data_IF_632059716358
#
_entry.id   IF_632059716358
#
_cell.length_a   1.000
_cell.length_b   1.000
_cell.length_c   1.000
_cell.angle_alpha   90.00
_cell.angle_beta   90.00
_cell.angle_gamma   90.00
#
_symmetry.space_group_name_H-M   'P 1'
#
loop_
_entity.id
_entity.type
_entity.pdbx_description
1 polymer ?
#
# COMPACT_ATOMS: atom_id res chain seq x y z
N UNK A 1 22.89 -4.19 -0.60
CA UNK A 1 21.58 -3.61 -2.10
C UNK A 1 20.61 -2.76 -0.95
N UNK A 2 20.13 -1.38 -1.33
CA UNK A 2 19.37 -0.78 -0.63
C UNK A 2 17.74 -1.01 -0.85
N UNK A 3 17.06 -1.26 -0.02
CA UNK A 3 15.74 -2.11 -0.17
C UNK A 3 14.36 -0.95 0.80
N UNK A 4 13.89 -0.11 0.18
CA UNK A 4 12.67 0.75 0.88
C UNK A 4 11.86 0.06 0.18
N UNK A 5 10.60 -0.08 1.48
CA UNK A 5 9.41 -0.66 1.31
C UNK A 5 8.64 0.94 1.66
N UNK A 6 7.84 1.02 1.03
CA UNK A 6 6.41 1.74 1.07
C UNK A 6 5.19 1.31 1.43
N UNK A 7 4.36 0.99 2.88
CA UNK A 7 3.43 0.04 3.61
C UNK A 7 2.24 0.94 3.62
N UNK A 8 0.99 0.47 3.85
CA UNK A 8 -0.26 1.26 3.98
C UNK A 8 -0.39 0.66 5.18
N UNK A 9 0.33 -0.44 5.93
CA UNK A 9 0.30 -0.55 7.37
C UNK A 9 1.71 -0.36 8.21
N UNK A 10 1.14 0.07 9.72
CA UNK A 10 2.65 0.49 10.38
C UNK A 10 2.48 -0.83 10.97
N UNK A 11 3.98 -1.44 10.46
CA UNK A 11 4.63 -2.29 11.97
C UNK A 11 4.99 -2.52 13.30
N UNK A 12 4.83 -3.63 13.88
CA UNK A 12 4.79 -3.42 15.59
C UNK A 12 5.71 -1.89 15.89
N UNK A 13 7.26 -2.04 15.79
CA UNK A 13 7.94 -1.42 16.40
C UNK A 13 7.40 0.44 15.91
N UNK A 14 7.11 0.73 14.32
CA UNK A 14 6.38 1.49 14.59
C UNK A 14 5.21 2.00 15.34
N UNK A 15 3.80 1.11 15.91
CA UNK A 15 2.83 1.22 16.74
C UNK A 15 3.26 1.56 17.88
N UNK A 16 4.45 0.71 18.86
CA UNK A 16 4.85 0.82 20.05
C UNK A 16 5.73 2.24 19.58
N UNK A 17 6.57 2.43 18.96
CA UNK A 17 7.18 3.79 19.24
C UNK A 17 5.73 4.99 18.90
N UNK A 18 5.07 4.75 18.50
CA UNK A 18 3.87 6.11 18.61
C UNK A 18 2.96 5.47 20.11
N UNK A 19 3.32 4.80 21.07
CA UNK A 19 2.16 4.57 22.09
C UNK A 19 1.03 4.24 21.54
N UNK A 20 0.78 3.46 20.44
CA UNK A 20 -0.65 2.32 19.64
C UNK A 20 -0.78 1.12 19.92
N UNK A 21 -1.40 0.23 20.21
CA UNK A 21 -1.86 -1.13 20.33
C UNK A 21 -1.10 -2.01 19.40
N UNK A 22 -0.40 -2.97 19.68
CA UNK A 22 0.06 -3.82 18.53
C UNK A 22 -1.22 -4.64 17.63
N UNK A 23 -1.13 -4.53 16.51
CA UNK A 23 -2.10 -4.93 15.82
C UNK A 23 -1.71 -5.93 14.71
N UNK A 24 -2.33 -7.35 14.78
CA UNK A 24 -1.84 -8.56 13.45
C UNK A 24 -2.39 -8.27 12.70
N UNK A 25 -2.80 -7.65 11.99
CA UNK A 25 -2.76 -6.50 10.57
C UNK A 25 -1.93 -6.87 9.48
N UNK A 26 -1.53 -7.66 8.42
CA UNK A 26 0.23 -7.21 7.52
C UNK A 26 1.05 -8.27 8.45
N UNK A 27 0.68 -9.11 8.97
CA UNK A 27 1.91 -9.97 10.22
C UNK A 27 2.73 -10.50 8.73
N UNK A 28 2.45 -10.90 7.79
CA UNK A 28 3.04 -11.36 6.69
C UNK A 28 4.36 -10.49 6.15
N UNK A 29 3.50 -9.35 6.05
CA UNK A 29 4.51 -8.31 5.72
C UNK A 29 5.96 -8.06 6.40
N UNK A 30 5.45 -7.77 7.73
CA UNK A 30 6.39 -7.89 9.15
C UNK A 30 7.32 -8.88 8.86
N UNK A 31 7.13 -9.95 9.32
CA UNK A 31 7.36 -11.56 8.80
C UNK A 31 8.61 -11.38 7.50
N UNK A 32 8.14 -10.96 6.53
CA UNK A 32 9.52 -11.26 5.05
C UNK A 32 10.30 -9.83 5.52
N UNK A 33 9.93 -8.88 6.03
CA UNK A 33 10.59 -7.72 6.27
C UNK A 33 11.56 -7.81 7.42
N UNK A 34 11.31 -8.96 8.55
CA UNK A 34 12.23 -9.78 9.58
C UNK A 34 13.04 -10.55 8.75
N UNK A 35 12.95 -11.19 7.80
CA UNK A 35 13.63 -12.48 7.21
C UNK A 35 14.62 -11.56 6.59
N UNK A 36 14.47 -10.85 5.67
CA UNK A 36 15.11 -10.14 4.52
C UNK A 36 15.96 -9.28 5.46
N UNK A 37 15.99 -8.71 6.74
CA UNK A 37 17.01 -8.07 7.72
C UNK A 37 17.71 -8.77 7.74
N UNK A 38 17.74 -10.18 8.28
CA UNK A 38 18.95 -10.95 8.59
C UNK A 38 19.62 -11.24 7.44
N UNK A 39 19.26 -10.95 5.77
CA UNK A 39 20.51 -11.15 4.83
C UNK A 39 21.37 -9.75 5.28
N UNK A 40 22.80 -10.04 5.71
CA UNK A 40 24.01 -9.04 5.59
C UNK A 40 23.74 -8.40 4.64
N UNK A 41 23.03 -8.34 3.09
CA UNK A 41 23.61 -8.34 1.60
C UNK A 41 22.31 -7.14 1.59
N UNK A 42 21.81 -7.03 2.61
CA UNK A 42 20.30 -6.04 2.44
C UNK A 42 20.60 -4.89 3.66
N UNK A 43 20.00 -4.05 3.10
CA UNK A 43 19.91 -3.03 4.25
C UNK A 43 18.40 -2.52 4.09
N UNK A 44 17.82 -2.92 4.65
CA UNK A 44 16.21 -2.81 4.67
C UNK A 44 15.47 -1.26 4.79
N UNK A 45 14.74 -0.45 4.53
CA UNK A 45 13.87 0.49 5.17
C UNK A 45 12.38 -0.16 4.98
N UNK A 46 11.94 0.45 6.14
CA UNK A 46 9.93 0.49 5.64
C UNK A 46 9.83 1.87 6.07
N UNK A 47 8.72 2.31 5.27
CA UNK A 47 8.16 3.41 5.01
C UNK A 47 6.83 3.31 5.23
N UNK A 48 6.08 4.41 6.21
CA UNK A 48 4.93 4.52 6.37
C UNK A 48 4.42 6.28 6.63
N UNK A 49 2.76 6.00 6.41
CA UNK A 49 2.48 7.33 7.42
C UNK A 49 1.99 6.86 8.65
N UNK A 50 1.59 8.33 9.25
CA UNK A 50 1.95 8.28 10.74
C UNK A 50 0.90 9.89 10.96
N UNK A 51 -0.16 9.77 11.73
CA UNK A 51 -0.86 10.95 12.39
C UNK A 51 0.20 11.64 13.21
N UNK A 52 1.23 12.51 12.10
CA UNK A 52 1.90 13.62 12.95
C UNK A 52 2.15 14.94 12.05
N UNK A 53 3.40 15.50 12.37
CA UNK A 53 3.77 16.87 11.68
C UNK A 53 4.98 16.79 10.81
N UNK A 54 5.98 15.96 11.50
CA UNK A 54 7.03 16.06 11.24
C UNK A 54 7.53 14.67 10.81
N UNK A 55 8.74 14.75 9.56
CA UNK A 55 9.34 13.27 9.23
C UNK A 55 10.15 12.99 10.59
N UNK A 56 9.75 11.68 10.75
CA UNK A 56 10.28 10.83 11.96
C UNK A 56 11.12 9.64 11.22
N UNK A 57 12.37 9.83 11.75
CA UNK A 57 13.05 8.30 11.33
C UNK A 57 13.69 7.79 13.13
N UNK A 58 13.26 6.29 12.53
CA UNK A 58 14.74 5.92 13.77
C UNK A 58 14.59 4.36 13.31
N UNK A 59 15.40 3.54 14.15
CA UNK A 59 15.93 2.28 13.69
C UNK A 59 15.47 1.16 14.52
N UNK A 60 14.74 -0.15 14.66
CA UNK A 60 14.77 -0.94 14.77
C UNK A 60 14.86 -2.28 14.43
N UNK A 61 15.94 -3.35 15.04
CA UNK A 61 15.76 -4.92 14.28
C UNK A 61 16.51 -4.73 13.54
N UNK A 62 17.03 -4.26 12.97
CA UNK A 62 17.94 -3.79 12.08
C UNK A 62 17.17 -3.59 10.78
N UNK A 63 15.96 -2.67 10.90
CA UNK A 63 15.17 -2.08 9.86
C UNK A 63 15.49 -0.34 10.42
N UNK A 64 15.53 0.24 9.05
CA UNK A 64 15.54 2.07 9.16
C UNK A 64 13.55 2.08 8.72
N UNK A 65 12.97 2.66 10.12
CA UNK A 65 11.82 3.64 9.96
C UNK A 65 11.83 4.74 9.53
N UNK A 66 11.35 5.16 8.54
CA UNK A 66 10.70 6.72 7.81
C UNK A 66 9.23 6.76 8.40
N UNK A 67 9.01 7.54 8.86
CA UNK A 67 7.53 7.73 9.09
C UNK A 67 6.67 9.33 8.97
N UNK A 68 6.02 9.23 7.72
CA UNK A 68 5.64 10.52 7.02
C UNK A 68 4.81 11.39 7.75
N UNK A 69 4.62 12.42 7.91
CA UNK A 69 3.18 13.03 8.58
C UNK A 69 2.57 12.93 7.23
N UNK A 70 1.05 12.72 7.47
CA UNK A 70 0.26 12.54 6.61
C UNK A 70 -1.28 12.52 7.22
N UNK A 71 -1.02 12.41 8.87
CA UNK A 71 -2.64 12.24 9.11
C UNK A 71 -3.23 11.16 9.21
N UNK A 72 -4.49 11.25 9.03
CA UNK A 72 -5.18 9.54 8.49
C UNK A 72 -4.41 9.10 7.30
N UNK A 73 -4.93 7.83 7.10
CA UNK A 73 -4.24 6.86 5.78
C UNK A 73 -4.78 7.91 4.37
N UNK A 74 -3.77 8.07 3.75
CA UNK A 74 -3.99 9.08 2.30
C UNK A 74 -4.62 8.07 1.50
N UNK A 75 -6.08 7.85 1.22
CA UNK A 75 -6.85 7.02 0.20
C UNK A 75 -6.33 7.80 -1.18
N UNK A 76 -5.75 9.11 -1.33
CA UNK A 76 -6.19 9.64 -2.69
C UNK A 76 -4.31 10.31 -2.65
N UNK A 77 -3.91 10.95 -4.23
CA UNK A 77 -2.51 11.22 -3.82
C UNK A 77 -2.55 12.85 -3.29
N UNK A 78 -1.55 12.72 -2.51
CA UNK A 78 -1.20 14.17 -1.62
C UNK A 78 -0.11 14.46 -2.11
N UNK A 79 -0.18 15.65 -2.95
CA UNK A 79 1.23 16.45 -3.61
C UNK A 79 2.18 16.48 -1.98
N UNK A 80 1.37 16.88 -1.02
CA UNK A 80 2.09 17.85 0.37
C UNK A 80 3.67 16.78 0.66
N UNK A 81 3.09 14.88 0.17
CA UNK A 81 4.04 14.48 0.87
C UNK A 81 5.35 14.17 -0.23
N UNK A 82 5.09 14.74 -1.33
CA UNK A 82 6.77 14.66 -2.64
C UNK A 82 7.75 14.79 -1.82
N UNK A 83 7.57 16.53 -1.03
CA UNK A 83 9.18 16.88 -0.29
C UNK A 83 9.87 15.81 0.62
N UNK A 84 8.59 15.06 1.44
CA UNK A 84 9.16 14.24 2.37
C UNK A 84 9.55 12.91 1.78
N UNK A 85 9.01 12.09 0.62
CA UNK A 85 9.79 11.43 -0.42
C UNK A 85 10.88 11.50 -1.03
N UNK A 86 11.53 12.76 -1.41
CA UNK A 86 12.50 13.01 -1.94
C UNK A 86 13.50 13.25 -0.37
N UNK A 87 13.59 13.89 0.70
CA UNK A 87 14.31 13.41 1.77
C UNK A 87 14.62 11.81 1.54
N UNK A 88 13.30 11.27 1.90
CA UNK A 88 14.13 9.70 2.27
C UNK A 88 14.43 9.45 1.38
N UNK A 89 14.42 9.46 -0.25
CA UNK A 89 15.25 8.91 -1.32
C UNK A 89 16.64 9.50 -0.87
N UNK A 90 17.03 10.37 -0.89
CA UNK A 90 18.00 11.35 -0.84
C UNK A 90 18.39 10.80 0.28
N UNK A 91 18.05 10.63 1.49
CA UNK A 91 19.04 10.14 2.45
C UNK A 91 19.17 8.47 2.63
N UNK A 92 18.46 7.69 2.30
CA UNK A 92 18.21 6.04 1.91
C UNK A 92 18.79 5.44 0.92
N UNK A 93 18.78 6.53 -0.28
CA UNK A 93 19.17 5.77 -1.74
C UNK A 93 18.98 4.41 -1.92
N UNK A 94 17.83 4.07 -2.40
CA UNK A 94 16.98 2.94 -2.58
C UNK A 94 17.64 2.55 -3.90
N UNK A 95 18.43 0.97 -3.96
CA UNK A 95 18.55 0.43 -5.13
C UNK A 95 17.22 0.20 -5.96
N UNK A 96 15.66 -0.49 -4.81
CA UNK A 96 14.99 -0.99 -4.84
C UNK A 96 13.84 0.05 -4.24
N UNK A 97 12.79 0.19 -4.97
CA UNK A 97 11.50 0.51 -3.66
C UNK A 97 10.43 -0.38 -3.87
N UNK A 98 10.03 -1.07 -3.10
CA UNK A 98 8.75 -1.84 -2.85
C UNK A 98 7.16 -1.18 -2.24
N UNK A 99 6.66 -1.24 -3.19
CA UNK A 99 5.35 -0.28 -2.71
C UNK A 99 4.01 -1.71 -2.59
N UNK A 100 3.67 -2.22 -1.10
CA UNK A 100 3.12 -3.04 -0.78
C UNK A 100 1.55 -2.76 -1.09
N UNK A 101 0.47 -2.64 -2.01
CA UNK A 101 -0.68 -2.62 -2.67
C UNK A 101 -0.82 -1.09 -3.29
N UNK A 102 -1.95 -1.37 -4.24
CA UNK A 102 -2.17 0.03 -5.12
C UNK A 102 -3.69 0.00 -4.25
N UNK A 103 -4.16 -0.46 -3.83
CA UNK A 103 -5.65 0.26 -2.92
C UNK A 103 -5.73 1.41 -2.30
N UNK A 104 -4.80 2.19 -1.96
CA UNK A 104 -4.28 3.53 -1.31
C UNK A 104 -3.22 3.88 -1.67
N UNK A 105 -3.12 5.56 -2.13
CA UNK A 105 -2.59 6.26 -2.57
C UNK A 105 -1.11 6.39 -1.79
N UNK A 106 -0.97 5.96 -0.87
CA UNK A 106 0.31 5.98 -0.06
C UNK A 106 1.82 5.99 -0.42
N UNK A 107 1.88 5.10 -1.78
CA UNK A 107 3.31 5.56 -2.21
C UNK A 107 3.27 6.18 -3.57
N UNK A 108 1.94 6.93 -4.30
CA UNK A 108 2.17 7.53 -5.06
C UNK A 108 2.32 8.88 -5.47
N UNK A 109 2.86 9.18 -4.01
CA UNK A 109 3.99 10.97 -4.01
C UNK A 109 4.94 9.84 -4.48
N UNK A 110 5.89 9.37 -3.79
CA UNK A 110 6.82 8.87 -4.14
C UNK A 110 7.00 8.47 -5.59
N UNK A 111 6.11 7.55 -6.26
CA UNK A 111 6.29 7.46 -7.29
C UNK A 111 6.48 8.54 -8.84
N UNK A 112 5.17 9.75 -8.12
CA UNK A 112 5.66 11.17 -8.65
C UNK A 112 6.87 11.92 -8.78
N UNK A 113 7.09 11.75 -7.58
CA UNK A 113 8.17 13.07 -7.65
C UNK A 113 9.49 12.22 -7.17
N UNK A 114 9.59 10.81 -7.64
CA UNK A 114 10.85 10.57 -8.10
C UNK A 114 11.06 9.50 -9.14
N UNK A 115 10.62 9.89 -10.46
CA UNK A 115 10.02 8.96 -11.42
C UNK A 115 11.53 8.15 -11.61
N UNK A 116 12.78 8.34 -11.51
CA UNK A 116 13.56 7.99 -12.24
C UNK A 116 14.10 6.53 -11.08
N UNK A 117 13.57 6.02 -9.85
CA UNK A 117 13.43 5.01 -9.29
C UNK A 117 12.95 3.66 -9.89
N UNK A 118 13.57 2.67 -9.09
CA UNK A 118 13.37 1.56 -9.69
C UNK A 118 11.97 0.77 -9.21
N UNK A 119 10.92 0.54 -9.46
CA UNK A 119 9.76 0.23 -8.65
C UNK A 119 9.61 -1.11 -8.78
N UNK A 120 9.02 -1.52 -7.81
CA UNK A 120 8.24 -3.15 -7.75
C UNK A 120 7.04 -2.67 -6.81
N UNK A 121 5.43 -3.25 -7.62
CA UNK A 121 4.58 -3.22 -6.30
C UNK A 121 4.24 -4.62 -6.50
N UNK A 122 3.88 -5.02 -4.94
CA UNK A 122 2.87 -6.48 -4.84
C UNK A 122 1.64 -5.85 -5.02
N UNK A 123 0.58 -6.69 -5.65
CA UNK A 123 -0.98 -6.58 -5.87
C UNK A 123 -1.50 -7.25 -4.48
N UNK A 124 -2.27 -6.39 -4.11
CA UNK A 124 -3.12 -7.08 -2.59
C UNK A 124 -4.34 -7.38 -3.26
N UNK A 125 -4.83 -6.50 -4.03
CA UNK A 125 -6.42 -6.52 -4.70
C UNK A 125 -6.04 -5.43 -5.88
N UNK A 126 -7.24 -5.96 -6.92
CA UNK A 126 -7.02 -4.81 -7.74
C UNK A 126 -8.98 -4.06 -7.87
N UNK A 127 -9.07 -2.60 -7.38
CA UNK A 127 -10.15 -2.22 -7.16
C UNK A 127 -10.53 -1.69 -8.70
N UNK A 128 -9.71 -1.69 -9.66
CA UNK A 128 -10.32 -1.47 -11.24
C UNK A 128 -11.33 -2.81 -11.39
N UNK A 129 -11.00 -4.15 -10.96
CA UNK A 129 -12.31 -5.08 -10.88
C UNK A 129 -13.05 -5.13 -10.17
N UNK A 130 -12.48 -4.91 -8.57
CA UNK A 130 -13.14 -5.28 -7.61
C UNK A 130 -15.02 -4.46 -7.63
N UNK A 131 -14.89 -3.42 -7.75
CA UNK A 131 -15.70 -1.72 -8.12
C UNK A 131 -16.59 -2.75 -9.63
N UNK A 132 -16.17 -3.52 -10.54
CA UNK A 132 -17.12 -4.07 -11.50
C UNK A 132 -17.70 -5.08 -10.97
N UNK A 133 -17.66 -5.71 -10.07
CA UNK A 133 -18.57 -7.26 -9.49
C UNK A 133 -18.88 -6.82 -7.86
N UNK A 134 -18.96 -5.53 -7.40
CA UNK A 134 -19.13 -4.85 -5.86
C UNK A 134 -20.46 -5.78 -5.59
N UNK A 135 -21.54 -5.35 -6.42
CA UNK A 135 -22.41 -6.00 -5.57
C UNK A 135 -22.81 -7.32 -5.91
N UNK A 136 -21.96 -8.08 -6.35
CA UNK A 136 -22.27 -9.70 -6.97
C UNK A 136 -23.74 -10.46 -7.13
N UNK A 137 -24.56 -9.66 -7.94
CA UNK A 137 -25.58 -9.93 -8.22
C UNK A 137 -26.98 -9.70 -7.06
N UNK A 138 -26.41 -9.16 -6.25
CA UNK A 138 -27.49 -8.17 -5.24
C UNK A 138 -28.34 -7.45 -6.05
N UNK A 139 -29.60 -7.52 -5.78
CA UNK A 139 -30.66 -7.07 -6.26
C UNK A 139 -30.82 -5.29 -5.67
N UNK A 140 -31.09 -4.52 -5.92
CA UNK A 140 -30.97 -2.75 -5.37
C UNK A 140 -32.47 -3.10 -4.16
N UNK A 141 -32.96 -3.70 -4.17
CA UNK A 141 -34.00 -3.42 -2.88
C UNK A 141 -34.05 -4.27 -1.97
N UNK A 142 -32.86 -5.51 -2.36
CA UNK A 142 -32.25 -6.01 -0.98
C UNK A 142 -30.86 -4.69 -0.72
N UNK A 143 -30.30 -4.20 -1.26
CA UNK A 143 -29.49 -3.04 -0.70
C UNK A 143 -30.05 -2.54 0.69
N UNK A 144 -31.19 -1.37 -0.49
CA UNK A 144 -32.21 -0.90 0.41
C UNK A 144 -32.39 -1.48 1.89
N UNK A 145 -33.20 -2.65 1.44
CA UNK A 145 -33.99 -3.50 2.74
C UNK A 145 -32.86 -3.13 3.99
N UNK A 146 -31.54 -4.01 3.63
CA UNK A 146 -30.55 -4.36 4.43
C UNK A 146 -29.97 -2.85 5.11
N UNK A 147 -29.72 -1.95 4.72
CA UNK A 147 -29.01 -0.62 4.74
C UNK A 147 -29.60 -0.35 6.20
N UNK A 148 -28.94 0.03 6.93
CA UNK A 148 -29.42 0.61 8.99
C UNK A 148 -28.91 1.82 8.88
N UNK A 149 -29.65 2.81 9.76
CA UNK A 149 -29.58 4.09 10.17
C UNK A 149 -27.87 4.28 10.65
N UNK A 150 -27.03 3.39 10.90
CA UNK A 150 -26.03 3.31 11.43
C UNK A 150 -24.73 3.86 9.89
N UNK A 151 -25.02 2.56 9.05
CA UNK A 151 -24.66 3.39 7.77
C UNK A 151 -24.92 4.60 7.18
N UNK A 152 -26.15 4.93 7.10
CA UNK A 152 -26.45 5.56 6.24
C UNK A 152 -25.88 7.41 7.34
N UNK A 153 -25.41 7.27 8.91
CA UNK A 153 -24.83 8.03 9.71
C UNK A 153 -23.61 7.78 9.35
N UNK A 154 -22.88 6.52 9.41
CA UNK A 154 -21.34 6.64 9.24
C UNK A 154 -20.87 6.99 8.13
N UNK A 155 -21.56 7.19 6.72
CA UNK A 155 -21.58 6.93 5.18
C UNK A 155 -20.65 5.68 4.75
N UNK A 156 -21.49 4.79 5.10
CA UNK A 156 -20.82 2.87 4.96
C UNK A 156 -22.09 2.28 4.11
N UNK A 157 -23.21 3.43 3.54
CA UNK A 157 -24.01 2.60 2.94
C UNK A 157 -23.64 2.42 1.60
N UNK A 158 -24.22 0.83 1.18
CA UNK A 158 -23.46 0.00 0.00
C UNK A 158 -22.52 0.56 -1.25
N UNK A 159 -23.79 1.61 -1.85
CA UNK A 159 -23.67 2.72 -2.49
C UNK A 159 -22.48 3.99 -2.46
N UNK A 160 -22.09 4.61 -0.86
CA UNK A 160 -21.03 4.67 -0.85
C UNK A 160 -19.66 4.49 -0.83
N UNK A 161 -19.78 3.35 -0.49
CA UNK A 161 -18.22 2.49 -0.55
C UNK A 161 -18.02 2.25 -1.87
N UNK A 162 -19.04 1.76 -2.40
CA UNK A 162 -18.96 1.68 -3.92
C UNK A 162 -18.38 3.02 -4.68
N UNK A 163 -18.93 3.82 -4.54
CA UNK A 163 -18.62 5.15 -4.58
C UNK A 163 -17.20 5.63 -4.24
N UNK A 164 -16.56 5.65 -3.42
CA UNK A 164 -15.31 5.43 -2.72
C UNK A 164 -14.22 4.46 -3.17
N UNK A 165 -14.63 3.16 -3.78
CA UNK A 165 -13.78 2.69 -4.32
C UNK A 165 -13.50 2.90 -5.98
N UNK A 166 -14.41 3.65 -6.45
CA UNK A 166 -14.75 3.79 -7.91
C UNK A 166 -13.26 5.23 -7.78
N UNK A 167 -13.49 5.91 -6.77
CA UNK A 167 -12.45 7.35 -6.39
C UNK A 167 -10.96 7.02 -6.38
N UNK A 168 -10.95 5.83 -5.44
CA UNK A 168 -9.60 5.06 -5.09
C UNK A 168 -9.06 4.50 -6.86
N UNK A 169 -9.72 3.97 -7.87
CA UNK A 169 -9.24 3.04 -8.54
C UNK A 169 -8.72 4.10 -9.80
N UNK A 170 -8.98 5.53 -9.68
CA UNK A 170 -7.93 6.13 -10.45
C UNK A 170 -6.36 6.53 -10.06
N UNK A 171 -6.17 6.46 -8.43
CA UNK A 171 -4.99 5.55 -7.99
C UNK A 171 -4.49 4.77 -8.69
N UNK A 172 -4.72 3.86 -8.37
CA UNK A 172 -4.48 1.91 -9.05
C UNK A 172 -3.91 2.44 -10.22
N UNK A 173 -5.04 2.60 -11.11
CA UNK A 173 -4.62 2.99 -12.56
C UNK A 173 -3.21 3.83 -12.52
N UNK A 174 -3.54 4.73 -11.81
CA UNK A 174 -1.74 5.25 -11.93
C UNK A 174 -0.94 4.73 -12.06
N UNK A 175 -0.86 3.84 -10.50
CA UNK A 175 0.39 3.15 -10.41
C UNK A 175 0.71 2.30 -11.43
N UNK A 176 -0.49 1.35 -12.20
CA UNK A 176 -0.06 0.46 -12.69
C UNK A 176 0.08 1.10 -14.70
N UNK A 177 -0.06 2.69 -14.88
CA UNK A 177 0.24 3.16 -15.62
C UNK A 177 1.99 3.29 -15.41
N UNK A 178 2.82 3.75 -14.45
CA UNK A 178 3.95 4.43 -14.35
C UNK A 178 4.55 3.62 -13.57
N UNK A 179 4.48 2.33 -13.08
CA UNK A 179 4.96 0.95 -12.14
C UNK A 179 5.29 -0.07 -13.37
N UNK A 180 6.25 -0.40 -14.01
CA UNK A 180 6.32 -2.09 -14.97
C UNK A 180 6.16 -3.36 -14.40
N UNK A 181 7.04 -3.40 -13.25
CA UNK A 181 7.26 -4.19 -12.27
C UNK A 181 6.33 -4.25 -11.42
N UNK A 182 5.67 -5.66 -11.37
CA UNK A 182 4.68 -6.43 -10.65
C UNK A 182 4.65 -6.95 -9.99
N UNK A 183 4.86 -7.78 -8.65
CA UNK A 183 4.56 -9.16 -8.11
C UNK A 183 2.62 -9.28 -7.97
N UNK A 184 2.81 -10.46 -8.14
CA UNK A 184 0.96 -11.13 -7.64
C UNK A 184 1.16 -12.20 -7.67
N UNK A 185 0.53 -13.40 -7.18
CA UNK A 185 0.18 -14.45 -6.63
C UNK A 185 -0.75 -15.41 -7.61
N UNK A 186 -1.32 -15.17 -8.39
CA UNK A 186 -2.27 -15.51 -9.13
C UNK A 186 -2.61 -15.13 -10.58
N UNK A 187 -2.99 -16.33 -11.46
CA UNK A 187 -3.35 -16.14 -12.65
C UNK A 187 -4.69 -15.06 -12.78
N UNK A 188 -5.38 -14.81 -11.91
CA UNK A 188 -6.34 -13.57 -11.87
C UNK A 188 -5.68 -12.51 -11.70
N UNK A 189 -5.25 -12.05 -11.13
CA UNK A 189 -4.16 -10.85 -10.69
C UNK A 189 -3.38 -10.37 -11.95
N UNK A 190 -2.60 -11.36 -12.50
CA UNK A 190 -1.75 -11.61 -13.61
C UNK A 190 -2.69 -11.33 -14.88
N UNK A 191 -3.91 -11.69 -14.96
CA UNK A 191 -4.52 -11.37 -16.39
C UNK A 191 -5.62 -10.31 -16.31
N UNK A 192 -5.90 -9.47 -15.58
CA UNK A 192 -5.87 -8.51 -15.64
C UNK A 192 -4.90 -7.48 -15.32
N UNK A 193 -3.93 -7.27 -14.68
CA UNK A 193 -2.91 -6.50 -14.92
C UNK A 193 -2.25 -5.94 -16.30
N UNK A 194 -2.10 -7.73 -16.91
CA UNK A 194 -1.98 -7.60 -17.85
C UNK A 194 -2.78 -7.31 -19.06
N UNK A 195 -4.29 -7.10 -18.98
CA UNK A 195 -4.82 -6.41 -19.89
C UNK A 195 -4.57 -4.72 -19.32
N UNK A 196 -5.07 -4.42 -18.22
CA UNK A 196 -4.72 -2.87 -18.33
C UNK A 196 -3.12 -2.68 -18.89
N UNK A 197 -1.65 -3.33 -18.40
CA UNK A 197 -0.89 -2.22 -18.96
C UNK A 197 0.07 -4.00 -19.70
N UNK A 198 -0.12 -3.87 -20.66
CA UNK A 198 0.45 -5.18 -21.59
C UNK A 198 2.07 -4.68 -21.42
N UNK A 199 2.51 -3.80 -21.31
CA UNK A 199 4.04 -3.52 -20.93
C UNK A 199 4.84 -4.24 -19.63
N UNK A 200 3.63 -4.82 -18.71
CA UNK A 200 4.45 -4.87 -16.82
C UNK A 200 4.73 -6.44 -17.15
N UNK A 201 6.43 -6.24 -16.56
CA UNK A 201 6.77 -7.21 -16.05
C UNK A 201 6.37 -7.77 -15.24
N UNK A 202 5.47 -9.11 -14.98
CA UNK A 202 4.84 -10.03 -13.88
C UNK A 202 6.06 -10.61 -13.15
N UNK A 203 5.61 -11.10 -12.04
CA UNK A 203 6.25 -11.78 -10.84
C UNK A 203 6.12 -12.55 -10.26
N UNK A 204 6.08 -13.81 -9.84
CA UNK A 204 5.08 -14.58 -9.34
C UNK A 204 5.69 -14.59 -7.87
N UNK A 205 4.84 -14.26 -6.87
CA UNK A 205 5.82 -14.60 -5.80
C UNK A 205 4.27 -15.06 -4.57
N UNK A 206 4.50 -15.93 -3.83
CA UNK A 206 3.44 -16.17 -2.65
C UNK A 206 4.04 -15.18 -0.97
N UNK A 207 3.29 -15.24 -0.38
CA UNK A 207 3.15 -14.76 0.91
C UNK A 207 3.88 -15.75 1.75
N UNK A 208 5.14 -15.14 2.66
CA UNK A 208 5.25 -16.12 3.45
C UNK A 208 4.23 -15.72 4.49
N UNK A 209 4.26 -17.55 5.61
CA UNK A 209 3.43 -16.85 6.65
C UNK A 209 4.07 -16.51 7.80
N UNK A 210 3.56 -15.90 8.76
CA UNK A 210 3.83 -15.62 9.78
C UNK A 210 4.47 -16.72 10.45
N UNK A 211 5.26 -17.32 11.32
CA UNK A 211 5.49 -18.23 12.07
C UNK A 211 4.69 -17.91 13.63
N UNK A 212 4.11 -18.76 14.13
CA UNK A 212 3.01 -18.57 15.53
C UNK A 212 3.88 -18.73 16.75
#
# INVERSE_FOLDING_TARGET
MNILWITNIQFPAVRGRLGLPVEVVGGWMFALASELSFNKQVNMAVSTIYDGVDLKRFVDSDIVYYLLPAGEMKKYYDRSLEKYWVEVINEFKPDIIHIHGTEYAHGLACVKACPKQKYVISIQGLLSVYQEYYYAGIKPFQLIKHTTLNDIKNFMTTSQVLKELRRRTAGEMLYLSLCTNIIGRTSWDYSHVMAINPGIKYYFCNEVLRDS
#
